data_IF_616959857024
#
_entry.id   IF_616959857024
#
_cell.length_a   1.000
_cell.length_b   1.000
_cell.length_c   1.000
_cell.angle_alpha   90.00
_cell.angle_beta   90.00
_cell.angle_gamma   90.00
#
_symmetry.space_group_name_H-M   'P 1'
#
loop_
_entity.id
_entity.type
_entity.pdbx_description
1 polymer ?
#
# COMPACT_ATOMS: atom_id res chain seq x y z
N UNK A 1 15.21 -11.16 20.18
CA UNK A 1 15.21 -11.47 18.26
C UNK A 1 14.47 -10.09 18.38
N UNK A 2 15.15 -9.29 17.39
CA UNK A 2 14.28 -8.37 16.73
C UNK A 2 13.63 -8.15 15.51
N UNK A 3 12.29 -8.25 16.21
CA UNK A 3 11.01 -7.90 14.71
C UNK A 3 11.64 -7.09 13.75
N UNK A 4 11.13 -7.84 12.56
CA UNK A 4 11.36 -7.16 11.00
C UNK A 4 10.01 -5.95 11.01
N UNK A 5 10.40 -4.48 10.40
CA UNK A 5 9.39 -3.80 9.87
C UNK A 5 9.81 -4.22 8.70
N UNK A 6 7.74 -4.19 8.18
CA UNK A 6 7.87 -4.82 7.31
C UNK A 6 7.19 -3.20 6.60
N UNK A 7 6.51 -2.43 7.39
CA UNK A 7 6.35 -1.25 6.43
C UNK A 7 6.49 -0.50 7.17
N UNK A 8 7.47 0.47 6.48
CA UNK A 8 8.03 2.07 7.29
C UNK A 8 6.98 2.93 7.49
N UNK A 9 6.32 3.20 7.07
CA UNK A 9 5.34 4.30 6.65
C UNK A 9 4.46 4.23 8.15
N UNK A 10 3.86 2.97 8.13
CA UNK A 10 2.89 2.86 9.37
C UNK A 10 3.29 1.69 10.29
N UNK A 11 4.55 1.66 10.57
CA UNK A 11 5.48 0.88 11.13
C UNK A 11 5.19 -0.48 11.83
N UNK A 12 5.07 -1.18 10.37
CA UNK A 12 3.84 -2.31 10.36
C UNK A 12 5.02 -3.58 10.65
N UNK A 13 5.25 -4.44 11.92
CA UNK A 13 6.19 -5.61 12.05
C UNK A 13 5.57 -6.84 11.15
N UNK A 14 6.75 -7.91 11.19
CA UNK A 14 6.01 -8.66 10.36
C UNK A 14 5.54 -9.99 11.58
N UNK A 15 5.38 -9.96 12.75
CA UNK A 15 4.67 -10.54 13.54
C UNK A 15 3.05 -10.31 13.35
N UNK A 16 2.67 -8.90 13.46
CA UNK A 16 1.43 -8.57 13.37
C UNK A 16 0.61 -8.81 11.94
N UNK A 17 1.89 -8.57 10.65
CA UNK A 17 1.55 -9.35 9.37
C UNK A 17 0.70 -11.13 9.78
N UNK A 18 1.83 -12.05 10.42
CA UNK A 18 1.43 -12.93 10.73
C UNK A 18 0.36 -13.20 11.27
N UNK A 19 -0.10 -12.22 12.16
CA UNK A 19 -1.15 -12.34 13.30
C UNK A 19 -2.32 -11.71 12.13
N UNK A 20 -2.45 -11.19 11.46
CA UNK A 20 -3.81 -10.79 10.36
C UNK A 20 -3.80 -11.56 9.74
N UNK A 21 -2.89 -12.84 9.04
CA UNK A 21 -3.25 -13.83 8.60
C UNK A 21 -3.78 -14.83 9.05
N UNK A 22 -2.98 -15.35 10.50
CA UNK A 22 -3.67 -16.09 11.52
C UNK A 22 -5.18 -15.56 11.42
N UNK A 23 -6.11 -14.73 11.60
CA UNK A 23 -7.23 -13.99 11.76
C UNK A 23 -8.05 -14.01 10.54
N UNK A 24 -7.87 -14.45 9.65
CA UNK A 24 -8.14 -14.58 8.38
C UNK A 24 -8.12 -14.11 7.73
N UNK A 25 -7.13 -13.00 6.85
CA UNK A 25 -6.54 -12.10 6.33
C UNK A 25 -5.58 -12.98 5.17
N UNK A 26 -6.33 -13.21 3.97
CA UNK A 26 -5.84 -14.18 3.11
C UNK A 26 -5.39 -13.35 1.57
N UNK A 27 -6.24 -12.25 1.85
CA UNK A 27 -5.81 -11.65 0.71
C UNK A 27 -5.16 -10.12 1.07
N UNK A 28 -4.16 -9.76 -0.21
CA UNK A 28 -3.72 -8.43 0.11
C UNK A 28 -4.71 -6.88 0.84
N UNK A 29 -5.67 -7.46 -0.12
CA UNK A 29 -6.56 -6.30 0.56
C UNK A 29 -7.33 -6.05 2.11
N UNK A 30 -7.67 -7.39 2.38
CA UNK A 30 -7.84 -7.81 3.57
C UNK A 30 -6.97 -7.03 4.60
N UNK A 31 -5.37 -7.71 4.34
CA UNK A 31 -4.27 -7.27 4.78
C UNK A 31 -4.30 -5.79 5.01
N UNK A 32 -4.07 -4.53 4.24
CA UNK A 32 -4.27 -3.49 4.20
C UNK A 32 -5.20 -2.98 4.96
N UNK A 33 -6.29 -3.53 5.42
CA UNK A 33 -7.28 -2.93 6.43
C UNK A 33 -7.12 -3.32 7.55
N UNK A 34 -6.70 -4.62 7.70
CA UNK A 34 -6.19 -5.22 9.34
C UNK A 34 -4.78 -4.13 9.80
N UNK A 35 -4.16 -4.04 8.87
CA UNK A 35 -2.50 -3.38 9.44
C UNK A 35 -2.29 -2.17 8.97
N UNK A 36 -3.09 -1.14 8.05
CA UNK A 36 -2.79 -0.13 7.56
C UNK A 36 -1.68 -0.64 6.42
N UNK A 37 -0.89 -1.79 6.30
CA UNK A 37 0.39 -2.17 5.30
C UNK A 37 0.65 -1.21 4.06
N UNK A 38 1.09 -0.32 3.52
CA UNK A 38 1.28 0.49 2.17
C UNK A 38 -0.09 0.99 1.59
N UNK A 39 -0.73 1.71 3.11
CA UNK A 39 -1.63 3.14 3.38
C UNK A 39 -1.02 4.28 3.56
N UNK A 40 0.73 3.92 4.12
CA UNK A 40 1.11 5.74 4.27
C UNK A 40 1.93 6.28 3.43
N UNK A 41 2.32 7.43 3.48
CA UNK A 41 2.55 8.52 2.54
C UNK A 41 3.38 7.66 1.19
N UNK A 42 3.82 6.67 1.65
CA UNK A 42 4.93 6.13 0.46
C UNK A 42 3.91 4.75 -0.96
N UNK A 43 2.18 4.90 -0.25
CA UNK A 43 1.34 4.22 -0.68
C UNK A 43 2.32 2.95 -1.59
N UNK A 44 2.46 1.91 -0.36
CA UNK A 44 3.15 0.77 -0.60
C UNK A 44 4.42 0.82 -1.45
N UNK A 45 5.09 1.74 -2.19
CA UNK A 45 6.01 1.41 -2.99
C UNK A 45 7.30 0.53 -2.34
N UNK A 46 7.86 0.27 -0.83
CA UNK A 46 8.57 -0.34 -0.67
C UNK A 46 8.07 -1.62 -0.18
N UNK A 47 6.80 -1.63 0.82
CA UNK A 47 6.55 -2.93 1.48
C UNK A 47 5.54 -3.58 0.55
N UNK A 48 4.86 -3.17 -0.91
CA UNK A 48 4.14 -4.23 -1.27
C UNK A 48 4.80 -5.30 -1.84
N UNK A 49 5.77 -5.10 -2.80
CA UNK A 49 6.82 -6.70 -2.89
C UNK A 49 6.86 -7.54 -1.99
N UNK A 50 7.37 -6.74 -0.64
CA UNK A 50 7.42 -8.23 0.45
C UNK A 50 6.23 -8.07 1.07
N UNK A 51 4.44 -7.94 1.14
CA UNK A 51 3.54 -8.29 1.52
C UNK A 51 2.98 -9.69 0.65
N UNK A 52 3.34 -9.30 -0.80
CA UNK A 52 2.64 -10.13 -2.34
C UNK A 52 3.86 -11.26 -1.57
N UNK A 53 5.08 -10.96 -1.49
CA UNK A 53 6.12 -12.86 -1.00
C UNK A 53 5.31 -13.12 0.41
N UNK A 54 5.11 -12.57 1.11
CA UNK A 54 4.40 -13.18 2.67
C UNK A 54 3.29 -13.80 2.48
N UNK A 55 2.35 -13.24 1.68
CA UNK A 55 1.00 -13.63 1.54
C UNK A 55 1.25 -14.95 0.54
N UNK A 56 2.06 -15.13 -0.97
CA UNK A 56 1.95 -15.92 -1.42
C UNK A 56 2.65 -17.43 -0.48
N UNK A 57 4.02 -16.94 0.14
CA UNK A 57 4.07 -17.75 1.13
C UNK A 57 3.27 -18.61 2.19
N UNK A 58 2.35 -17.67 2.90
CA UNK A 58 1.73 -18.48 3.21
C UNK A 58 0.19 -18.90 2.89
N UNK A 59 -0.37 -18.36 1.79
CA UNK A 59 -1.37 -19.32 0.94
C UNK A 59 -0.81 -20.61 0.21
N UNK A 60 0.52 -20.46 0.07
CA UNK A 60 0.84 -21.46 -1.33
C UNK A 60 -0.13 -21.13 -2.44
N UNK A 61 -0.30 -19.82 -2.91
CA UNK A 61 -0.94 -19.30 -4.29
C UNK A 61 0.51 -18.79 -4.88
N UNK A 62 0.05 -18.71 -6.48
CA UNK A 62 0.99 -17.95 -7.07
C UNK A 62 1.08 -16.46 -7.05
N UNK A 63 2.05 -15.71 -6.37
CA UNK A 63 2.15 -14.50 -6.87
C UNK A 63 1.05 -14.06 -8.06
N UNK A 64 -0.09 -13.64 -8.34
CA UNK A 64 -0.29 -12.77 -9.66
C UNK A 64 0.74 -11.97 -10.58
N UNK A 65 0.42 -12.28 -11.83
CA UNK A 65 1.86 -11.84 -12.52
C UNK A 65 1.35 -10.39 -12.89
N UNK A 66 0.32 -9.72 -12.43
CA UNK A 66 0.03 -8.34 -12.10
C UNK A 66 -0.36 -7.83 -10.91
N UNK A 67 -0.11 -7.24 -10.19
CA UNK A 67 -0.43 -6.84 -8.70
C UNK A 67 -1.65 -6.81 -8.67
N UNK A 68 -2.19 -7.22 -7.56
CA UNK A 68 -3.99 -7.13 -7.20
C UNK A 68 -3.61 -5.50 -6.79
N UNK A 69 -2.81 -4.37 -6.93
CA UNK A 69 -2.52 -3.11 -6.36
C UNK A 69 -3.48 -2.57 -7.12
N UNK A 70 -4.36 -1.71 -7.10
CA UNK A 70 -4.52 -0.96 -7.79
C UNK A 70 -3.87 0.36 -7.46
N UNK A 71 -3.15 1.17 -8.26
CA UNK A 71 -1.93 2.33 -8.38
C UNK A 71 -3.09 3.26 -8.42
N UNK A 72 -3.24 4.40 -7.01
CA UNK A 72 -4.00 5.06 -6.76
C UNK A 72 -2.88 6.69 -7.21
N UNK A 73 -3.71 7.35 -8.48
CA UNK A 73 -3.20 8.72 -8.79
C UNK A 73 -3.94 9.47 -7.60
N UNK A 74 -2.81 10.50 -7.50
CA UNK A 74 -1.58 10.95 -7.74
C UNK A 74 -0.19 10.07 -7.57
N UNK A 75 0.77 9.70 -7.96
CA UNK A 75 1.36 8.66 -7.54
C UNK A 75 2.33 9.17 -6.22
N UNK A 76 2.74 10.67 -6.81
CA UNK A 76 3.15 11.11 -5.25
C UNK A 76 1.96 12.02 -4.57
N UNK A 77 2.04 12.14 -3.76
CA UNK A 77 1.45 13.23 -3.11
C UNK A 77 1.39 14.87 -3.55
N UNK A 78 0.52 15.74 -4.04
CA UNK A 78 0.43 16.85 -4.70
C UNK A 78 -0.04 17.69 -3.73
N UNK A 79 0.54 18.54 -3.36
CA UNK A 79 -0.07 19.97 -2.45
C UNK A 79 -1.30 20.52 -2.67
N UNK A 80 -2.53 20.93 -2.61
CA UNK A 80 -4.20 21.03 -2.92
C UNK A 80 -3.59 22.70 -3.41
N UNK A 81 -2.79 23.26 -3.30
CA UNK A 81 -2.37 24.65 -3.77
C UNK A 81 -1.99 24.33 -5.25
N UNK A 82 -1.46 23.68 -5.61
CA UNK A 82 -0.48 22.80 -6.57
C UNK A 82 -1.63 22.49 -8.12
N UNK A 83 -2.37 21.50 -7.12
CA UNK A 83 -3.66 20.69 -7.63
C UNK A 83 -4.45 22.12 -8.05
N UNK A 84 -4.52 23.26 -7.15
CA UNK A 84 -5.60 24.42 -7.50
C UNK A 84 -5.33 24.91 -8.84
N UNK A 85 -3.84 25.99 -8.98
CA UNK A 85 -3.47 26.51 -9.99
C UNK A 85 -3.51 26.13 -11.26
N UNK A 86 -3.51 24.76 -11.64
CA UNK A 86 -4.05 24.18 -12.98
C UNK A 86 -5.15 24.26 -13.45
N UNK A 87 -6.47 24.62 -12.33
CA UNK A 87 -7.39 25.15 -12.59
C UNK A 87 -7.86 26.61 -12.95
N UNK A 88 -6.75 27.47 -13.47
CA UNK A 88 -6.80 28.92 -13.35
C UNK A 88 -6.34 28.87 -14.82
N UNK A 89 -5.69 27.91 -15.45
CA UNK A 89 -5.64 28.46 -17.09
C UNK A 89 -7.13 28.43 -17.99
N UNK A 90 -8.40 27.75 -17.17
CA UNK A 90 -9.13 27.59 -18.23
C UNK A 90 -10.22 28.73 -17.74
N UNK A 91 -9.58 30.07 -17.49
CA UNK A 91 -10.57 31.21 -17.66
C UNK A 91 -10.02 32.41 -17.93
N UNK A 92 -9.10 32.35 -19.35
CA UNK A 92 -8.86 33.20 -19.32
C UNK A 92 -8.80 33.07 -21.49
N UNK A 93 -9.42 33.00 -21.77
CA UNK A 93 -10.16 33.70 -22.90
C UNK A 93 -11.72 34.33 -22.87
N UNK A 94 -11.91 35.25 -22.93
CA UNK A 94 -12.81 36.45 -23.51
C UNK A 94 -12.26 38.02 -23.63
#
# INVERSE_FOLDING_TARGET
MSDKIICRCEEVLLSEIVEAMKTGAQTEKELKLKTRAGMGICQGRTCRPLLEQIISFYTNKKIPQASNLTFSIPVRPLSLSALAHTGKDYKNEN
#
